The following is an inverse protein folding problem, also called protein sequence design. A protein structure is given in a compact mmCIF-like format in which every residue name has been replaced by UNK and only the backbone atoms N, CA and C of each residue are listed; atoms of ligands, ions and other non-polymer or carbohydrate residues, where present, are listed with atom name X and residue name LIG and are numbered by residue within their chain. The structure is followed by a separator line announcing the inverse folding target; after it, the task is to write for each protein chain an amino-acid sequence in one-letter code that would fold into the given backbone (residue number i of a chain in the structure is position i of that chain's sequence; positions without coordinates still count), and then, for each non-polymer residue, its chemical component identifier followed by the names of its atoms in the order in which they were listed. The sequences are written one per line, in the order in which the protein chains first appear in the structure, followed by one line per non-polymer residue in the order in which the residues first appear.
data_IF_079292141265
#
_entry.id   IF_079292141265
#
_cell.length_a   1.000
_cell.length_b   1.000
_cell.length_c   1.000
_cell.angle_alpha   90.00
_cell.angle_beta   90.00
_cell.angle_gamma   90.00
#
_symmetry.space_group_name_H-M   'P 1'
#
loop_
_entity.id
_entity.type
_entity.pdbx_description
1 polymer ?
#
# COMPACT_ATOMS: atom_id res chain seq x y z
N UNK A 1 15.04 5.28 -27.45
CA UNK A 1 14.26 5.36 -28.72
C UNK A 1 13.29 5.88 -27.65
N UNK A 2 12.98 7.51 -27.69
CA UNK A 2 12.10 8.41 -26.73
C UNK A 2 10.66 8.15 -27.21
N UNK A 3 10.05 7.77 -25.90
CA UNK A 3 8.36 7.53 -25.84
C UNK A 3 7.89 8.42 -26.67
N UNK A 4 8.00 9.93 -27.39
CA UNK A 4 7.62 10.71 -28.16
C UNK A 4 7.40 10.29 -29.62
N UNK A 5 8.44 9.36 -29.78
CA UNK A 5 8.62 9.06 -31.45
C UNK A 5 7.49 7.83 -31.67
N UNK A 6 7.15 7.09 -30.81
CA UNK A 6 5.70 6.05 -30.77
C UNK A 6 4.35 6.89 -31.01
N UNK A 7 4.33 7.60 -30.28
CA UNK A 7 2.71 8.44 -29.68
C UNK A 7 2.85 9.22 -31.30
N UNK A 8 3.79 10.05 -31.82
CA UNK A 8 3.53 10.31 -33.38
C UNK A 8 3.10 9.65 -34.40
N UNK A 9 3.76 8.57 -34.51
CA UNK A 9 3.47 7.39 -35.60
C UNK A 9 2.13 6.71 -35.70
N UNK A 10 1.42 6.44 -34.70
CA UNK A 10 -0.04 5.69 -34.14
C UNK A 10 -1.33 6.67 -34.40
N UNK A 11 -0.96 8.31 -34.07
CA UNK A 11 -1.06 9.62 -33.85
C UNK A 11 -2.84 9.52 -35.06
N UNK A 12 -2.31 9.06 -36.29
CA UNK A 12 -3.16 9.59 -37.04
C UNK A 12 -4.14 8.30 -36.93
N UNK A 13 -4.29 6.96 -36.45
CA UNK A 13 -4.95 5.98 -36.33
C UNK A 13 -5.81 6.01 -35.13
N UNK A 14 -5.44 6.54 -34.34
CA UNK A 14 -6.21 6.87 -32.90
C UNK A 14 -7.04 7.87 -32.97
N UNK A 15 -7.17 8.54 -33.67
CA UNK A 15 -7.95 9.64 -34.24
C UNK A 15 -9.24 9.27 -34.87
N UNK A 16 -9.59 7.77 -34.65
CA UNK A 16 -10.92 7.50 -35.43
C UNK A 16 -12.03 7.23 -34.51
N UNK A 17 -11.82 7.69 -33.16
CA UNK A 17 -13.31 7.71 -32.59
C UNK A 17 -13.15 8.49 -31.59
N UNK A 18 -13.74 9.93 -31.90
CA UNK A 18 -14.09 10.99 -30.75
C UNK A 18 -14.63 10.55 -29.40
N UNK A 19 -15.48 9.78 -29.09
CA UNK A 19 -15.75 9.46 -27.84
C UNK A 19 -14.60 8.86 -27.07
N UNK A 20 -13.81 7.88 -27.58
CA UNK A 20 -12.78 7.21 -27.03
C UNK A 20 -11.50 8.08 -26.55
N UNK A 21 -10.83 9.32 -27.56
CA UNK A 21 -10.04 10.59 -27.36
C UNK A 21 -10.51 11.34 -26.31
N UNK A 22 -11.92 11.64 -26.10
CA UNK A 22 -12.59 12.04 -24.71
C UNK A 22 -12.51 11.53 -23.62
N UNK A 23 -12.87 10.50 -23.79
CA UNK A 23 -13.05 9.11 -22.28
C UNK A 23 -11.48 9.08 -21.92
N UNK A 24 -9.89 9.03 -22.61
CA UNK A 24 -8.79 8.79 -22.28
C UNK A 24 -8.56 10.61 -21.63
N UNK A 25 -9.04 12.06 -22.52
CA UNK A 25 -8.70 12.78 -21.65
C UNK A 25 -9.18 13.14 -20.57
N UNK A 26 -10.63 12.60 -20.27
CA UNK A 26 -11.59 12.50 -18.80
C UNK A 26 -10.49 11.76 -18.01
N UNK A 27 -9.86 10.94 -18.39
CA UNK A 27 -9.22 9.96 -17.59
C UNK A 27 -7.80 10.08 -16.88
N UNK A 28 -7.01 11.15 -17.86
CA UNK A 28 -6.04 11.74 -17.58
C UNK A 28 -6.05 12.48 -16.59
N UNK A 29 -7.51 13.71 -16.58
CA UNK A 29 -8.04 14.62 -15.62
C UNK A 29 -8.09 14.34 -14.10
N UNK A 30 -8.65 13.15 -14.22
CA UNK A 30 -9.02 12.53 -13.32
C UNK A 30 -8.13 11.39 -12.07
N UNK A 31 -6.78 11.25 -13.32
CA UNK A 31 -5.67 10.20 -12.53
C UNK A 31 -4.85 10.80 -11.55
N UNK A 32 -4.98 12.11 -11.00
CA UNK A 32 -4.50 12.66 -10.34
C UNK A 32 -5.11 12.36 -8.61
N UNK A 33 -6.89 12.58 -9.14
CA UNK A 33 -7.56 12.52 -8.21
C UNK A 33 -7.39 11.17 -7.55
N UNK A 34 -7.59 9.80 -8.38
CA UNK A 34 -7.97 8.50 -8.46
C UNK A 34 -6.26 8.31 -7.59
N UNK A 35 -5.18 8.76 -7.99
CA UNK A 35 -3.80 8.34 -7.11
C UNK A 35 -4.52 8.94 -6.08
N UNK A 36 -4.55 9.69 -5.24
CA UNK A 36 -4.75 10.42 -4.15
C UNK A 36 -5.72 9.80 -3.10
N UNK A 37 -6.82 9.14 -4.13
CA UNK A 37 -7.75 8.66 -2.88
C UNK A 37 -7.46 6.72 -2.91
N UNK A 38 -6.21 6.43 -3.51
CA UNK A 38 -5.92 5.44 -3.54
C UNK A 38 -4.62 5.09 -2.45
N UNK A 39 -3.77 6.00 -2.54
CA UNK A 39 -2.81 6.71 -1.18
C UNK A 39 -3.69 6.82 0.06
N UNK A 40 -4.66 7.49 0.48
CA UNK A 40 -5.31 7.84 1.15
C UNK A 40 -6.40 6.78 1.57
N UNK A 41 -6.71 5.63 1.28
CA UNK A 41 -7.50 4.34 1.43
C UNK A 41 -5.66 3.13 1.96
N UNK A 42 -4.85 3.28 0.93
CA UNK A 42 -3.52 2.42 1.92
C UNK A 42 -3.39 3.08 3.60
N UNK A 43 -2.63 4.50 3.17
CA UNK A 43 -2.39 4.64 4.14
C UNK A 43 -2.82 4.85 5.69
N UNK A 44 -4.53 4.67 5.56
CA UNK A 44 -6.00 4.22 6.45
C UNK A 44 -5.79 3.70 7.12
N UNK A 45 -5.28 2.23 6.07
CA UNK A 45 -5.35 0.79 6.45
C UNK A 45 -3.91 0.42 7.71
N UNK A 46 -2.70 1.50 7.25
CA UNK A 46 -1.81 1.52 7.96
C UNK A 46 -1.81 2.63 9.02
N UNK A 47 -2.95 3.09 9.24
CA UNK A 47 -2.60 4.75 10.59
C UNK A 47 -3.77 3.90 11.49
N UNK A 48 -4.86 3.37 10.99
CA UNK A 48 -5.47 2.17 12.12
C UNK A 48 -4.74 1.40 12.78
N UNK A 49 -3.87 0.84 12.34
CA UNK A 49 -3.54 -0.35 12.86
C UNK A 49 -2.05 0.12 13.55
N UNK A 50 -1.43 1.59 13.06
CA UNK A 50 -0.46 1.48 14.13
C UNK A 50 -1.32 2.54 15.50
N UNK A 51 -2.32 3.43 15.20
CA UNK A 51 -2.97 3.88 16.07
C UNK A 51 -3.98 2.78 17.67
N UNK A 52 -4.09 1.45 17.02
CA UNK A 52 -4.63 0.43 18.00
C UNK A 52 -3.21 0.18 18.61
N UNK A 53 -2.15 -0.34 18.46
CA UNK A 53 -1.05 -0.54 18.91
C UNK A 53 -0.48 0.47 19.95
N UNK A 54 -0.66 1.97 19.87
CA UNK A 54 -1.15 3.07 20.76
C UNK A 54 -1.94 2.70 21.82
N UNK A 55 -3.08 2.62 21.49
CA UNK A 55 -3.89 2.44 22.55
C UNK A 55 -3.93 1.64 23.28
N UNK A 56 -3.46 -0.01 22.78
CA UNK A 56 -3.46 -1.03 23.76
C UNK A 56 -1.64 -2.01 23.71
N UNK A 57 -1.11 -0.81 24.46
CA UNK A 57 0.33 -0.88 24.13
C UNK A 57 0.94 -2.29 25.06
N UNK A 58 0.35 -2.42 26.03
CA UNK A 58 0.50 -3.94 26.56
C UNK A 58 0.68 -5.47 25.29
N UNK A 59 -0.80 -4.99 25.31
CA UNK A 59 -1.21 -6.06 24.56
C UNK A 59 -0.39 -6.40 22.85
N UNK A 60 0.31 -5.04 22.47
CA UNK A 60 1.29 -4.66 21.56
C UNK A 60 2.87 -5.47 22.39
N UNK A 61 2.97 -5.56 23.04
CA UNK A 61 4.14 -5.52 23.45
C UNK A 61 4.14 -7.53 24.02
N UNK A 62 2.78 -7.74 24.19
CA UNK A 62 2.89 -9.47 24.70
C UNK A 62 2.76 -9.88 23.05
N UNK A 63 1.71 -9.25 21.95
CA UNK A 63 2.27 -9.93 20.49
C UNK A 63 3.20 -10.06 19.98
N UNK A 64 4.58 -9.38 20.20
CA UNK A 64 5.69 -9.14 19.88
C UNK A 64 6.65 -10.20 20.78
N UNK A 65 6.06 -10.17 21.78
CA UNK A 65 7.07 -11.12 22.90
C UNK A 65 6.50 -12.96 21.69
N UNK A 66 5.24 -13.08 21.88
CA UNK A 66 4.83 -14.66 22.07
C UNK A 66 4.43 -14.85 20.22
N UNK A 67 3.84 -13.90 19.99
CA UNK A 67 3.45 -14.49 18.56
C UNK A 67 4.24 -13.81 17.19
N UNK A 68 4.74 -12.66 17.15
CA UNK A 68 5.54 -12.53 16.41
C UNK A 68 6.44 -12.64 16.36
N UNK A 69 7.02 -13.55 15.77
CA UNK A 69 8.78 -13.66 15.10
C UNK A 69 9.33 -13.34 14.35
N UNK A 70 10.03 -11.85 15.03
CA UNK A 70 10.40 -10.91 14.36
C UNK A 70 11.99 -11.48 14.38
N UNK A 71 12.64 -11.79 13.45
CA UNK A 71 13.97 -12.08 13.41
C UNK A 71 14.38 -10.83 13.94
N UNK A 72 15.77 -11.53 14.77
CA UNK A 72 16.99 -10.38 15.03
C UNK A 72 16.92 -9.04 15.76
N UNK A 73 15.78 -8.56 16.07
CA UNK A 73 15.03 -7.67 16.68
C UNK A 73 14.62 -7.93 18.55
N UNK A 74 14.80 -7.14 19.75
CA UNK A 74 13.99 -7.51 20.63
C UNK A 74 12.36 -7.21 20.11
N UNK A 75 11.57 -7.94 21.09
CA UNK A 75 10.39 -7.63 20.86
C UNK A 75 9.70 -5.91 20.71
N UNK A 76 10.40 -5.45 21.68
CA UNK A 76 9.82 -3.78 22.50
C UNK A 76 10.66 -3.05 21.02
N UNK A 77 11.44 -3.04 20.91
CA UNK A 77 12.08 -2.57 19.23
C UNK A 77 11.36 -2.64 17.94
N UNK A 78 11.38 -3.70 17.93
CA UNK A 78 10.21 -4.31 16.91
C UNK A 78 8.88 -3.96 17.00
N UNK A 79 8.30 -3.76 18.25
CA UNK A 79 6.85 -3.16 18.24
C UNK A 79 6.95 -1.74 17.99
N UNK A 80 7.73 -0.55 18.61
CA UNK A 80 8.44 0.38 18.79
C UNK A 80 8.48 1.13 17.13
N UNK A 81 9.89 0.13 16.38
CA UNK A 81 9.49 0.44 14.89
C UNK A 81 8.32 0.03 13.94
N UNK A 82 7.41 -1.04 14.63
CA UNK A 82 6.75 -1.05 13.47
C UNK A 82 5.51 -0.29 13.67
N UNK A 83 5.42 0.30 14.73
CA UNK A 83 4.21 1.31 15.04
C UNK A 83 4.61 2.95 14.81
N UNK A 84 5.76 3.03 15.16
CA UNK A 84 6.32 4.25 13.95
C UNK A 84 6.13 4.00 12.54
N UNK A 85 6.47 3.32 11.80
CA UNK A 85 6.61 2.94 10.18
C UNK A 85 4.50 3.00 10.08
N UNK A 86 4.07 2.27 10.46
CA UNK A 86 2.79 2.38 10.65
C UNK A 86 1.79 4.24 10.96
N UNK A 87 2.69 4.90 11.41
CA UNK A 87 2.38 6.29 11.75
C UNK A 87 2.38 7.37 11.28
N UNK A 88 3.95 7.03 10.89
CA UNK A 88 5.36 7.89 9.92
C UNK A 88 4.82 7.26 8.17
N UNK A 89 4.58 6.36 7.98
CA UNK A 89 4.75 5.94 6.40
C UNK A 89 3.49 6.67 5.31
N UNK A 90 2.13 6.06 6.43
CA UNK A 90 1.15 7.15 5.95
C UNK A 90 1.23 8.46 5.70
N UNK A 91 1.63 9.21 6.46
CA UNK A 91 1.53 10.70 6.33
C UNK A 91 2.75 10.83 5.08
N UNK A 92 3.81 10.23 5.17
CA UNK A 92 4.71 10.37 3.53
C UNK A 92 3.62 9.77 2.62
N UNK A 93 3.31 8.44 2.57
CA UNK A 93 2.58 8.77 1.28
C UNK A 93 1.07 9.12 1.08
N UNK A 94 0.72 9.93 1.95
CA UNK A 94 -0.58 11.18 1.68
C UNK A 94 -0.40 12.23 0.93
N UNK A 95 0.48 12.72 1.85
CA UNK A 95 1.45 13.98 1.35
C UNK A 95 1.93 14.40 -0.18
N UNK A 96 2.32 12.70 -0.22
CA UNK A 96 3.51 12.60 -1.48
C UNK A 96 4.85 12.89 -1.20
N UNK A 97 5.49 13.24 -0.23
CA UNK A 97 6.79 12.75 0.16
C UNK A 97 7.49 11.91 -0.14
N UNK A 98 8.73 11.75 -0.64
CA UNK A 98 9.26 10.42 -1.11
C UNK A 98 8.39 9.46 -1.37
N UNK A 99 6.87 9.40 -2.26
CA UNK A 99 6.35 8.53 -2.25
C UNK A 99 6.66 7.21 -2.89
N UNK A 100 7.13 7.07 -3.68
CA UNK A 100 7.67 5.84 -3.70
C UNK A 100 8.59 5.31 -2.82
N UNK A 101 9.63 5.94 -1.94
CA UNK A 101 10.07 5.41 -1.14
C UNK A 101 9.26 5.01 0.13
N UNK A 102 7.69 5.64 0.32
CA UNK A 102 7.10 5.51 1.00
C UNK A 102 6.34 4.22 0.87
N UNK A 103 5.87 3.73 -0.20
CA UNK A 103 5.31 3.05 -0.83
C UNK A 103 6.10 1.93 -0.39
N UNK A 104 7.35 1.83 -1.06
CA UNK A 104 8.11 1.07 -1.14
C UNK A 104 8.54 0.31 0.38
N UNK A 105 8.14 1.10 1.95
CA UNK A 105 8.94 0.77 2.90
C UNK A 105 7.37 0.07 3.67
N UNK A 106 6.46 0.54 2.95
CA UNK A 106 5.01 0.16 3.73
C UNK A 106 4.80 -1.34 3.18
N UNK A 107 5.05 -1.58 2.12
CA UNK A 107 5.33 -3.01 1.10
C UNK A 107 6.29 -4.00 1.63
N UNK A 108 7.33 -3.23 2.14
CA UNK A 108 8.46 -4.10 2.71
C UNK A 108 8.25 -4.37 3.88
N UNK A 109 7.51 -3.34 4.50
CA UNK A 109 6.82 -3.56 6.31
C UNK A 109 5.86 -4.32 6.09
N UNK A 110 4.93 -4.75 5.10
CA UNK A 110 3.74 -5.18 5.25
C UNK A 110 4.24 -7.05 5.03
N UNK A 111 5.17 -7.17 3.91
CA UNK A 111 6.12 -8.47 4.00
C UNK A 111 6.64 -9.19 5.23
N UNK A 112 7.11 -8.05 5.63
CA UNK A 112 8.02 -8.38 6.94
C UNK A 112 6.77 -9.01 8.46
N UNK A 113 5.31 -8.33 8.51
CA UNK A 113 4.46 -8.32 9.42
C UNK A 113 3.80 -9.85 9.04
N UNK A 114 3.97 -9.95 7.61
CA UNK A 114 3.26 -11.26 7.05
C UNK A 114 3.96 -12.20 7.56
N UNK A 115 5.07 -12.44 7.01
CA UNK A 115 5.88 -13.17 7.34
C UNK A 115 6.52 -13.41 9.00
N UNK A 116 6.02 -12.41 10.14
CA UNK A 116 6.40 -12.50 11.45
C UNK A 116 5.21 -12.94 11.80
N UNK A 117 3.95 -13.35 11.36
CA UNK A 117 2.45 -13.59 12.14
C UNK A 117 2.50 -15.30 11.30
N UNK A 118 2.96 -16.38 12.18
CA UNK A 118 3.14 -17.42 11.37
C UNK A 118 1.55 -18.32 11.36
N UNK A 119 0.78 -18.02 12.46
CA UNK A 119 -1.00 -18.11 12.52
C UNK A 119 -2.05 -17.27 11.94
N UNK A 120 -1.79 -16.46 10.92
CA UNK A 120 -2.68 -15.98 10.31
C UNK A 120 -3.73 -16.96 10.14
N UNK A 121 -4.53 -16.33 11.23
CA UNK A 121 -6.27 -16.92 11.06
C UNK A 121 -7.08 -16.27 9.88
N UNK A 122 -7.91 -17.44 10.25
CA UNK A 122 -8.97 -17.25 8.65
C UNK A 122 -9.12 -15.84 7.95
N UNK A 123 -9.46 -14.73 9.03
CA UNK A 123 -9.91 -13.68 8.27
C UNK A 123 -8.26 -12.73 7.98
N UNK A 124 -7.27 -13.09 8.45
CA UNK A 124 -5.76 -12.74 7.98
C UNK A 124 -5.29 -13.18 6.78
N UNK A 125 -6.34 -14.41 6.40
CA UNK A 125 -5.40 -15.20 4.99
C UNK A 125 -6.80 -15.04 4.08
N UNK A 126 -8.19 -14.19 4.25
CA UNK A 126 -8.98 -14.14 3.62
C UNK A 126 -8.38 -12.34 3.10
N UNK A 127 -7.77 -11.58 3.65
CA UNK A 127 -7.50 -10.56 3.24
C UNK A 127 -6.31 -10.38 2.60
N UNK A 128 -5.24 -11.35 2.80
CA UNK A 128 -3.67 -11.57 2.09
C UNK A 128 -4.28 -12.10 1.11
N UNK A 129 -5.30 -12.95 0.66
CA UNK A 129 -6.24 -13.62 -0.96
C UNK A 129 -6.51 -12.38 -0.97
N UNK A 130 -7.16 -11.32 -1.16
CA UNK A 130 -7.94 -10.25 -1.81
C UNK A 130 -7.24 -9.12 -1.85
N UNK A 131 -5.83 -9.00 -1.00
CA UNK A 131 -4.60 -8.41 -1.66
C UNK A 131 -3.78 -8.97 -2.51
N UNK A 132 -3.44 -9.95 -2.89
CA UNK A 132 -2.31 -10.81 -2.99
C UNK A 132 -3.00 -11.82 -4.58
N UNK A 133 -4.20 -12.12 -4.48
CA UNK A 133 -4.82 -12.48 -5.77
C UNK A 133 -5.67 -11.42 -6.28
N UNK A 134 -5.49 -11.21 -7.51
CA UNK A 134 -6.59 -10.51 -8.62
C UNK A 134 -7.45 -11.63 -8.79
N UNK A 135 -8.49 -11.64 -8.22
CA UNK A 135 -9.83 -12.51 -8.45
C UNK A 135 -10.06 -12.79 -9.56
N UNK A 136 -9.37 -14.08 -10.18
CA UNK A 136 -9.97 -14.59 -11.64
C UNK A 136 -11.43 -14.89 -11.12
N UNK A 137 -12.53 -14.27 -11.06
CA UNK A 137 -13.82 -14.89 -10.60
C UNK A 137 -15.30 -13.91 -11.01
N UNK A 138 -15.05 -13.05 -12.02
CA UNK A 138 -16.38 -12.64 -13.32
C UNK A 138 -15.56 -12.72 -14.16
#
# INVERSE_FOLDING_TARGET
MSTQSICKFIWPFYQANDRGYRFAILLDKLAPLGNLILRCWVAYAFWVSGLLKLQNWDSTLYLFENEYAVPVLPAEFAAMLGTAVELAGPLLLVTGLLERGAAALLFLFNIVAVMSYPDLGAAGIEQHKEWGVNRPGF
#
